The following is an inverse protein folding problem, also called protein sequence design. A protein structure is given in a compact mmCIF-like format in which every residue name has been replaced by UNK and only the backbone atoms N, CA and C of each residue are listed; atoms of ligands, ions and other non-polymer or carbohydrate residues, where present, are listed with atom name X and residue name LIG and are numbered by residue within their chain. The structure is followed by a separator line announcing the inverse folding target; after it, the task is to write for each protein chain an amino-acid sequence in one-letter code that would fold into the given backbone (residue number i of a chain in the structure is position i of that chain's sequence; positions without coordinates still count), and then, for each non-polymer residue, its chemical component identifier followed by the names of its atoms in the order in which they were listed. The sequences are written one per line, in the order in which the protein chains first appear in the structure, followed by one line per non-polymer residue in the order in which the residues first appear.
data_IF_625717913375
#
_entry.id   IF_625717913375
#
_cell.length_a   1.000
_cell.length_b   1.000
_cell.length_c   1.000
_cell.angle_alpha   90.00
_cell.angle_beta   90.00
_cell.angle_gamma   90.00
#
_symmetry.space_group_name_H-M   'P 1'
#
loop_
_entity.id
_entity.type
_entity.pdbx_description
1 polymer ?
#
# COMPACT_ATOMS: atom_id res chain seq x y z
N UNK A 1 -0.69 21.93 -1.03
CA UNK A 1 -1.34 21.56 -2.84
C UNK A 1 -1.83 22.80 -3.20
N UNK A 2 -0.81 23.12 -4.72
CA UNK A 2 -0.92 24.75 -5.28
C UNK A 2 -2.23 24.93 -5.85
N UNK A 3 -2.92 23.72 -6.30
CA UNK A 3 -4.48 23.43 -6.86
C UNK A 3 -5.95 24.14 -5.36
N UNK A 4 -5.34 24.07 -4.08
CA UNK A 4 -5.81 24.51 -3.27
C UNK A 4 -5.78 26.29 -3.02
N UNK A 5 -4.85 26.86 -3.74
CA UNK A 5 -4.64 27.84 -3.21
C UNK A 5 -5.61 29.20 -3.94
N UNK A 6 -6.51 28.88 -4.56
CA UNK A 6 -6.90 29.33 -5.48
C UNK A 6 -8.84 29.07 -5.30
N UNK A 7 -8.71 28.47 -4.05
CA UNK A 7 -10.35 27.62 -3.95
C UNK A 7 -10.97 28.73 -3.19
N UNK A 8 -12.30 29.49 -3.69
CA UNK A 8 -12.73 30.22 -2.81
C UNK A 8 -13.53 29.98 -1.87
N UNK A 9 -13.08 29.69 -0.17
CA UNK A 9 -13.58 28.94 0.75
C UNK A 9 -14.17 30.16 1.62
N UNK A 10 -15.49 30.14 2.14
CA UNK A 10 -16.36 30.94 2.47
C UNK A 10 -16.53 30.77 3.66
N UNK A 11 -16.68 31.60 4.77
CA UNK A 11 -16.97 31.13 6.35
C UNK A 11 -18.57 31.13 6.41
N UNK A 12 -19.52 30.94 7.12
CA UNK A 12 -20.66 31.23 7.35
C UNK A 12 -21.19 33.11 7.44
N UNK A 13 -20.22 33.88 7.62
CA UNK A 13 -20.66 35.00 8.15
C UNK A 13 -20.45 35.52 6.67
N UNK A 14 -19.65 35.16 5.63
CA UNK A 14 -19.64 35.58 4.32
C UNK A 14 -20.67 34.59 3.64
N UNK A 15 -21.72 33.91 4.15
CA UNK A 15 -22.86 33.59 3.42
C UNK A 15 -22.59 31.53 3.03
N UNK A 16 -21.48 31.53 3.15
CA UNK A 16 -20.64 30.38 2.91
C UNK A 16 -21.33 28.95 3.43
N UNK A 17 -21.71 27.69 3.30
CA UNK A 17 -21.86 26.56 3.85
C UNK A 17 -20.88 25.22 3.54
N UNK A 18 -20.37 24.31 4.76
CA UNK A 18 -19.70 23.45 4.46
C UNK A 18 -19.85 22.58 3.55
N UNK A 19 -21.08 22.32 2.71
CA UNK A 19 -21.22 21.71 1.47
C UNK A 19 -20.82 22.19 0.41
N UNK A 20 -21.13 23.48 0.39
CA UNK A 20 -20.47 24.43 -1.09
C UNK A 20 -18.78 24.51 -1.40
N UNK A 21 -18.41 24.59 -0.11
CA UNK A 21 -16.79 24.53 0.48
C UNK A 21 -16.47 23.08 -0.12
N UNK A 22 -16.79 21.84 0.48
CA UNK A 22 -16.15 20.57 0.11
C UNK A 22 -16.63 20.55 -1.36
N UNK A 23 -17.76 20.93 -2.17
CA UNK A 23 -17.66 20.80 -3.83
C UNK A 23 -17.08 21.73 -4.24
N UNK A 24 -16.57 23.21 -4.03
CA UNK A 24 -15.62 23.50 -4.74
C UNK A 24 -13.97 23.25 -4.20
N UNK A 25 -13.85 22.54 -3.60
CA UNK A 25 -12.26 21.56 -3.02
C UNK A 25 -12.43 20.51 -3.95
N UNK A 26 -13.36 19.99 -4.44
CA UNK A 26 -13.44 18.47 -5.03
C UNK A 26 -14.04 18.96 -6.52
N UNK A 27 -14.20 20.24 -6.68
CA UNK A 27 -14.19 20.48 -8.08
C UNK A 27 -12.80 20.93 -8.52
N UNK A 28 -11.80 21.37 -7.69
CA UNK A 28 -10.62 22.18 -7.65
C UNK A 28 -9.67 20.97 -7.41
N UNK A 29 -9.74 19.72 -7.32
CA UNK A 29 -9.10 18.63 -6.63
C UNK A 29 -9.58 17.75 -8.43
N UNK A 30 -10.74 17.67 -8.54
CA UNK A 30 -10.79 16.69 -10.06
C UNK A 30 -10.54 17.78 -11.49
N UNK A 31 -10.45 19.14 -11.52
CA UNK A 31 -9.64 19.90 -12.17
C UNK A 31 -7.86 19.32 -12.36
N UNK A 32 -7.51 19.88 -11.15
CA UNK A 32 -6.29 19.68 -11.40
C UNK A 32 -5.61 18.01 -11.64
N UNK A 33 -6.28 16.80 -10.89
CA UNK A 33 -6.32 15.70 -11.92
C UNK A 33 -6.41 15.37 -13.03
N UNK A 34 -7.42 16.58 -13.81
CA UNK A 34 -7.73 16.31 -15.33
C UNK A 34 -6.50 17.03 -15.69
N UNK A 35 -5.64 18.23 -15.53
CA UNK A 35 -4.74 18.78 -16.00
C UNK A 35 -3.32 17.58 -15.93
N UNK A 36 -3.28 16.72 -15.35
CA UNK A 36 -2.21 15.88 -15.22
C UNK A 36 -2.06 15.27 -16.54
N UNK A 37 -3.28 14.72 -16.73
CA UNK A 37 -3.41 13.90 -18.20
C UNK A 37 -2.83 13.95 -19.80
N UNK A 38 -1.89 12.90 -19.73
CA UNK A 38 -0.78 12.84 -20.62
C UNK A 38 0.23 13.66 -20.30
N UNK A 39 1.04 14.47 -18.71
CA UNK A 39 2.24 14.78 -18.30
C UNK A 39 2.85 13.43 -17.74
N UNK A 40 4.16 13.54 -17.78
CA UNK A 40 4.99 12.49 -17.00
C UNK A 40 3.96 12.79 -15.87
N UNK A 41 4.55 11.22 -15.34
CA UNK A 41 4.17 10.90 -13.74
C UNK A 41 5.45 11.62 -13.04
N UNK A 42 4.98 12.72 -11.98
CA UNK A 42 6.19 13.60 -11.03
C UNK A 42 6.28 12.63 -9.80
N UNK A 43 7.49 11.98 -9.96
CA UNK A 43 7.90 11.12 -8.90
C UNK A 43 8.49 11.83 -7.60
N UNK A 44 8.22 13.35 -7.80
CA UNK A 44 9.09 14.16 -6.56
C UNK A 44 7.70 14.03 -5.48
N UNK A 45 6.73 14.13 -6.03
CA UNK A 45 5.54 14.26 -4.95
C UNK A 45 5.31 12.77 -4.21
N UNK A 46 4.99 13.16 -2.87
CA UNK A 46 4.51 12.39 -1.84
C UNK A 46 3.11 11.92 -1.91
N UNK A 47 2.66 10.97 -1.58
CA UNK A 47 1.27 10.37 -1.32
C UNK A 47 0.81 10.40 -0.03
N UNK A 48 1.53 10.65 0.74
CA UNK A 48 1.56 10.55 2.44
C UNK A 48 2.27 12.03 3.00
N UNK A 49 1.19 12.53 3.93
CA UNK A 49 2.12 13.43 4.66
C UNK A 49 2.85 12.58 5.48
N UNK A 50 3.99 13.28 5.99
CA UNK A 50 5.02 12.56 6.66
C UNK A 50 4.43 12.16 8.61
N UNK A 51 3.40 12.66 8.80
CA UNK A 51 2.99 12.17 9.81
C UNK A 51 1.91 11.27 9.82
N UNK A 52 1.69 10.65 8.49
CA UNK A 52 0.77 9.21 8.32
C UNK A 52 1.45 8.45 8.89
N UNK A 53 1.07 7.92 9.84
CA UNK A 53 1.24 6.46 9.98
C UNK A 53 1.20 5.15 9.21
N UNK A 54 1.43 5.24 8.13
CA UNK A 54 1.39 4.49 6.99
C UNK A 54 2.38 3.96 5.66
N UNK A 55 2.23 2.67 5.32
CA UNK A 55 2.74 2.73 4.19
C UNK A 55 2.06 3.05 2.65
N UNK A 56 2.85 2.71 1.43
CA UNK A 56 1.76 2.54 0.64
C UNK A 56 2.83 2.14 -1.11
N UNK A 57 2.46 1.45 -1.83
CA UNK A 57 2.62 0.93 -3.34
C UNK A 57 1.86 1.75 -4.15
N UNK A 58 2.58 2.25 -4.95
CA UNK A 58 1.73 3.30 -6.11
C UNK A 58 1.94 2.42 -7.33
N UNK A 59 1.30 1.53 -7.92
CA UNK A 59 1.11 1.20 -9.39
C UNK A 59 1.39 1.85 -10.73
N UNK A 60 0.40 3.25 -10.34
CA UNK A 60 0.98 4.17 -11.44
C UNK A 60 2.24 4.87 -11.65
N UNK A 61 2.99 5.15 -10.45
CA UNK A 61 3.90 5.59 -10.03
C UNK A 61 5.26 4.48 -10.33
N UNK A 62 5.10 3.03 -9.91
CA UNK A 62 6.19 2.23 -9.74
C UNK A 62 6.81 2.62 -8.64
N UNK A 63 6.39 3.20 -7.41
CA UNK A 63 6.96 3.54 -6.02
C UNK A 63 6.62 2.75 -4.65
N UNK A 64 7.31 2.87 -3.89
CA UNK A 64 6.83 3.24 -2.27
C UNK A 64 7.16 4.45 -1.31
N UNK A 65 6.10 4.60 -0.23
CA UNK A 65 6.17 5.56 -0.05
C UNK A 65 5.72 5.42 1.71
N UNK A 66 7.17 5.58 2.54
CA UNK A 66 7.33 5.23 3.92
C UNK A 66 7.44 6.55 4.38
N UNK A 67 6.47 7.15 4.86
CA UNK A 67 5.97 8.58 6.08
C UNK A 67 7.49 8.31 7.38
N UNK A 68 7.67 9.71 7.60
CA UNK A 68 8.43 9.51 8.72
C UNK A 68 7.91 9.12 10.09
N UNK A 69 6.28 9.19 10.13
CA UNK A 69 5.47 8.50 11.29
C UNK A 69 5.93 7.16 11.38
N UNK A 70 5.73 6.34 10.51
CA UNK A 70 5.54 4.89 10.69
C UNK A 70 7.02 4.63 10.87
N UNK A 71 8.43 5.54 11.00
CA UNK A 71 9.50 4.96 11.19
C UNK A 71 9.78 5.30 12.42
N UNK A 72 8.69 4.78 13.61
CA UNK A 72 9.03 5.23 14.89
C UNK A 72 8.47 3.77 15.83
N UNK A 73 8.70 3.47 17.05
CA UNK A 73 7.83 2.22 17.82
C UNK A 73 6.41 2.66 17.66
N UNK A 74 5.67 1.19 17.74
CA UNK A 74 6.70 -0.28 17.69
C UNK A 74 7.06 -0.47 16.38
N UNK A 75 6.65 0.09 15.41
CA UNK A 75 7.41 -0.04 14.17
C UNK A 75 8.94 -0.54 13.75
N UNK A 76 9.71 0.51 13.90
CA UNK A 76 10.58 0.57 13.96
C UNK A 76 11.60 1.10 15.20
N UNK A 77 12.27 0.54 16.27
CA UNK A 77 13.17 0.96 17.15
C UNK A 77 15.02 0.48 16.67
N UNK A 78 15.22 1.79 17.12
CA UNK A 78 16.82 1.68 16.99
C UNK A 78 17.44 0.88 17.90
N UNK A 79 16.87 0.55 19.01
CA UNK A 79 17.13 -0.19 19.94
C UNK A 79 16.72 -1.90 19.91
N UNK A 80 16.15 -2.30 19.16
CA UNK A 80 15.64 -3.22 18.78
C UNK A 80 16.71 -4.30 18.01
N UNK A 81 16.44 -5.48 18.18
CA UNK A 81 17.39 -6.47 17.42
C UNK A 81 16.96 -6.03 15.91
N UNK A 82 17.97 -6.81 15.30
CA UNK A 82 17.73 -7.06 13.93
C UNK A 82 16.81 -7.93 13.21
N UNK A 83 16.18 -8.71 13.86
CA UNK A 83 14.71 -9.66 13.87
C UNK A 83 13.96 -8.91 14.12
N UNK A 84 13.47 -8.16 15.39
CA UNK A 84 12.32 -7.58 15.72
C UNK A 84 11.88 -6.48 14.69
N UNK A 85 13.26 -5.56 14.62
CA UNK A 85 12.54 -4.43 13.45
C UNK A 85 12.20 -5.30 11.80
N UNK A 86 12.90 -6.61 11.74
CA UNK A 86 12.73 -7.12 10.01
C UNK A 86 11.15 -7.28 10.11
N UNK A 87 10.75 -8.10 11.81
CA UNK A 87 9.16 -8.65 11.84
C UNK A 87 8.27 -7.61 12.03
N UNK A 88 8.98 -6.35 12.27
CA UNK A 88 8.02 -5.30 12.22
C UNK A 88 8.03 -4.13 10.97
N UNK A 89 8.77 -3.13 11.18
CA UNK A 89 8.93 -2.42 9.72
C UNK A 89 9.22 -3.06 8.10
N UNK A 90 10.64 -4.12 8.44
CA UNK A 90 10.47 -5.23 7.51
C UNK A 90 9.33 -5.70 6.64
N UNK A 91 8.68 -6.66 7.88
CA UNK A 91 7.64 -6.78 7.17
C UNK A 91 6.70 -6.12 5.88
N UNK A 92 6.60 -5.34 6.61
CA UNK A 92 5.53 -3.51 5.87
C UNK A 92 6.25 -3.20 4.27
N UNK A 93 7.96 -3.28 4.58
CA UNK A 93 8.36 -2.90 3.26
C UNK A 93 8.26 -4.28 2.28
N UNK A 94 8.22 -5.73 2.89
CA UNK A 94 8.15 -6.51 2.05
C UNK A 94 6.69 -6.80 1.35
N UNK A 95 5.95 -6.10 2.28
CA UNK A 95 4.54 -5.97 2.18
C UNK A 95 4.24 -4.45 1.05
N UNK A 96 4.65 -3.61 0.93
CA UNK A 96 4.62 -2.53 -0.01
C UNK A 96 5.20 -2.98 -1.67
N UNK A 97 6.71 -3.85 -1.42
CA UNK A 97 7.20 -4.50 -2.57
C UNK A 97 6.38 -5.68 -3.28
N UNK A 98 5.55 -6.27 -2.37
CA UNK A 98 4.50 -7.37 -3.29
C UNK A 98 3.70 -7.33 -4.06
N UNK A 99 3.02 -5.56 -3.32
CA UNK A 99 2.05 -5.08 -3.72
C UNK A 99 1.93 -4.58 -5.76
N UNK A 100 3.36 -4.72 -5.93
CA UNK A 100 3.91 -4.51 -7.42
C UNK A 100 3.39 -5.99 -8.05
N UNK A 101 3.33 -7.02 -7.64
CA UNK A 101 3.16 -8.34 -7.95
C UNK A 101 2.00 -8.57 -7.27
N UNK A 102 1.03 -8.03 -6.67
CA UNK A 102 -0.72 -8.91 -6.17
C UNK A 102 -1.29 -8.93 -7.83
N UNK A 103 -2.49 -9.20 -7.31
CA UNK A 103 -3.85 -9.35 -8.59
C UNK A 103 -3.79 -7.68 -9.57
N UNK A 104 -3.65 -6.55 -8.35
CA UNK A 104 -3.94 -5.25 -9.14
C UNK A 104 -2.53 -5.04 -9.84
N UNK A 105 -1.30 -4.66 -8.89
CA UNK A 105 -0.28 -4.37 -9.31
C UNK A 105 0.50 -5.06 -10.37
N UNK A 106 0.41 -6.32 -10.55
CA UNK A 106 0.71 -7.59 -11.57
C UNK A 106 0.37 -6.51 -12.97
N UNK A 107 -1.13 -5.89 -13.20
CA UNK A 107 -1.59 -5.14 -14.35
C UNK A 107 -0.83 -4.08 -15.03
N UNK A 108 0.22 -3.49 -14.13
CA UNK A 108 1.03 -2.57 -14.84
C UNK A 108 2.04 -2.77 -15.06
N UNK A 109 3.41 -2.28 -16.09
CA UNK A 109 4.57 -2.35 -15.96
C UNK A 109 5.73 -1.55 -14.90
N UNK A 110 6.97 -1.51 -15.21
CA UNK A 110 7.75 -0.90 -14.62
C UNK A 110 7.59 0.46 -14.39
N UNK A 111 7.27 1.23 -15.91
CA UNK A 111 6.78 2.39 -16.06
C UNK A 111 5.78 3.24 -15.45
N UNK A 112 4.88 2.23 -14.54
CA UNK A 112 3.24 2.42 -14.28
C UNK A 112 1.98 2.45 -15.18
N UNK A 113 2.26 1.95 -16.25
CA UNK A 113 1.72 1.82 -17.20
C UNK A 113 1.06 0.69 -17.16
N UNK A 114 -0.74 0.55 -17.61
CA UNK A 114 -1.46 -0.59 -17.41
C UNK A 114 -1.00 -1.30 -18.68
N UNK A 115 -0.42 -2.63 -18.61
CA UNK A 115 0.26 -3.25 -19.74
C UNK A 115 0.03 -5.12 -19.22
N UNK A 116 0.13 -5.83 -20.16
CA UNK A 116 0.35 -7.16 -20.01
C UNK A 116 1.41 -7.80 -20.51
N UNK A 117 2.24 -7.52 -19.61
CA UNK A 117 3.71 -7.88 -19.41
C UNK A 117 3.90 -9.39 -19.19
N UNK A 118 3.35 -10.06 -18.54
CA UNK A 118 3.50 -11.20 -18.14
C UNK A 118 3.36 -12.77 -19.03
N UNK A 119 4.18 -13.64 -19.08
CA UNK A 119 3.61 -14.72 -20.18
C UNK A 119 2.59 -15.21 -19.84
N UNK A 120 2.10 -15.80 -20.63
CA UNK A 120 0.00 -16.19 -20.52
C UNK A 120 0.80 -17.64 -19.35
N UNK A 121 1.54 -18.03 -19.68
CA UNK A 121 2.32 -19.56 -18.85
C UNK A 121 2.41 -19.32 -17.14
N UNK A 122 3.00 -18.09 -16.81
CA UNK A 122 3.38 -17.19 -15.73
C UNK A 122 2.06 -16.60 -15.08
N UNK A 123 1.32 -15.90 -15.78
CA UNK A 123 0.07 -15.07 -15.43
C UNK A 123 -0.96 -16.46 -14.83
N UNK A 124 -1.14 -17.23 -15.65
CA UNK A 124 -2.17 -18.56 -15.29
C UNK A 124 -1.86 -19.13 -14.02
N UNK A 125 -0.27 -19.62 -13.94
CA UNK A 125 -0.03 -20.10 -12.46
C UNK A 125 -0.02 -18.82 -11.28
N UNK A 126 0.13 -18.10 -11.39
CA UNK A 126 -0.25 -16.79 -10.60
C UNK A 126 -1.53 -16.85 -10.39
N UNK A 127 -2.81 -16.94 -11.72
CA UNK A 127 -4.05 -16.99 -11.10
C UNK A 127 -4.41 -17.87 -10.21
N UNK A 128 -3.94 -19.23 -10.36
CA UNK A 128 -4.21 -20.39 -9.52
C UNK A 128 -3.57 -20.41 -8.32
N UNK A 129 -2.60 -20.10 -8.01
CA UNK A 129 -1.76 -19.29 -6.65
C UNK A 129 -2.78 -18.59 -5.99
N UNK A 130 -3.37 -17.05 -6.24
CA UNK A 130 -4.60 -16.85 -6.09
C UNK A 130 -5.45 -17.33 -5.69
N UNK A 131 -6.22 -18.27 -6.41
CA UNK A 131 -7.38 -18.73 -5.75
C UNK A 131 -7.44 -19.66 -5.07
N UNK A 132 -6.28 -20.29 -4.26
CA UNK A 132 -5.83 -21.08 -3.53
C UNK A 132 -5.69 -19.81 -1.84
N UNK A 133 -5.94 -19.11 -2.17
CA UNK A 133 -6.02 -17.64 -1.11
C UNK A 133 -6.83 -17.20 -1.12
N UNK A 134 -7.38 -17.24 -2.13
CA UNK A 134 -9.16 -16.61 -1.89
C UNK A 134 -10.20 -17.81 -0.94
N UNK A 135 -9.82 -19.28 -1.58
CA UNK A 135 -10.24 -20.38 -0.77
C UNK A 135 -9.96 -20.52 0.61
N UNK A 136 -8.37 -20.39 0.75
CA UNK A 136 -8.53 -20.04 2.40
C UNK A 136 -8.79 -19.21 3.28
N UNK A 137 -9.12 -18.28 2.75
CA UNK A 137 -9.80 -16.89 3.62
C UNK A 137 -11.25 -16.64 3.59
N UNK A 138 -11.39 -17.09 2.17
CA UNK A 138 -13.32 -17.20 1.96
C UNK A 138 -14.05 -17.78 3.00
N UNK A 139 -14.76 -17.21 3.62
CA UNK A 139 -16.07 -17.67 5.39
C UNK A 139 -15.32 -17.80 6.24
N UNK A 140 -13.88 -17.22 6.38
CA UNK A 140 -13.14 -17.63 7.63
C UNK A 140 -13.79 -16.02 8.56
N UNK A 141 -13.98 -16.89 9.91
CA UNK A 141 -14.44 -15.15 10.47
C UNK A 141 -12.95 -14.22 10.53
N UNK A 142 -13.45 -13.37 10.49
CA UNK A 142 -12.06 -12.51 11.09
C UNK A 142 -12.41 -11.49 12.32
N UNK A 143 -13.67 -11.09 12.55
CA UNK A 143 -14.21 -10.79 13.77
C UNK A 143 -15.16 -11.40 14.29
N UNK A 144 -15.69 -11.33 15.24
CA UNK A 144 -17.24 -11.90 15.65
C UNK A 144 -18.22 -11.67 14.77
N UNK A 145 -18.69 -12.66 14.34
CA UNK A 145 -19.89 -12.60 13.48
C UNK A 145 -19.94 -11.99 12.00
N UNK A 146 -18.35 -11.86 11.43
CA UNK A 146 -18.11 -11.03 10.25
C UNK A 146 -17.41 -11.67 9.55
N UNK A 147 -17.47 -12.96 8.08
CA UNK A 147 -16.85 -13.52 7.77
C UNK A 147 -16.40 -12.58 6.27
N UNK A 148 -14.58 -12.91 6.21
CA UNK A 148 -13.96 -12.50 4.99
C UNK A 148 -14.62 -13.21 3.55
N UNK A 149 -14.44 -12.14 2.55
CA UNK A 149 -14.14 -12.57 1.28
C UNK A 149 -13.41 -12.51 0.96
N UNK A 150 -12.87 -13.52 0.58
CA UNK A 150 -10.85 -14.22 0.53
C UNK A 150 -10.92 -13.56 -1.32
N UNK A 151 -11.54 -13.24 -1.98
CA UNK A 151 -11.21 -12.26 -3.41
C UNK A 151 -11.64 -11.06 -3.12
N UNK A 152 -12.56 -10.59 -1.93
CA UNK A 152 -12.49 -8.76 -1.97
C UNK A 152 -10.86 -8.45 -1.19
N UNK A 153 -10.31 -9.77 -0.16
CA UNK A 153 -9.06 -9.07 0.59
C UNK A 153 -7.79 -9.84 -0.07
N UNK A 154 -7.83 -10.17 -1.65
CA UNK A 154 -6.71 -10.98 -2.04
C UNK A 154 -5.65 -10.13 -2.30
N UNK A 155 -5.72 -8.78 -2.60
CA UNK A 155 -4.58 -7.99 -2.83
C UNK A 155 -4.22 -7.94 -1.68
N UNK A 156 -4.40 -7.43 -0.48
CA UNK A 156 -3.44 -7.62 0.72
C UNK A 156 -3.04 -9.14 1.23
N UNK A 157 -3.94 -9.97 0.89
CA UNK A 157 -3.63 -11.39 1.33
C UNK A 157 -2.26 -11.76 0.37
N UNK A 158 -2.29 -11.43 -1.14
CA UNK A 158 -1.25 -11.74 -1.48
C UNK A 158 0.15 -10.99 -1.05
N UNK A 159 -0.07 -10.15 -0.94
CA UNK A 159 0.55 -8.94 -0.23
C UNK A 159 1.77 -9.88 1.25
N UNK A 160 0.33 -9.84 1.95
CA UNK A 160 0.96 -10.67 3.36
C UNK A 160 1.76 -11.85 2.79
N UNK A 161 1.45 -12.93 2.52
CA UNK A 161 1.99 -14.03 2.03
C UNK A 161 3.44 -13.67 1.42
N UNK A 162 3.90 -12.64 0.79
CA UNK A 162 4.63 -12.29 0.18
C UNK A 162 5.82 -11.60 0.83
N UNK A 163 5.53 -11.08 1.74
CA UNK A 163 6.09 -10.19 3.03
C UNK A 163 6.57 -11.25 4.65
N UNK A 164 5.89 -12.46 4.50
CA UNK A 164 5.99 -13.35 5.58
C UNK A 164 7.12 -14.30 4.73
N UNK A 165 7.40 -14.71 3.55
CA UNK A 165 8.06 -15.13 2.57
C UNK A 165 9.51 -14.59 2.93
N UNK A 166 9.01 -13.12 2.57
CA UNK A 166 10.73 -12.65 2.12
C UNK A 166 11.25 -12.64 3.67
N UNK A 167 10.47 -12.23 4.93
CA UNK A 167 11.34 -11.63 6.10
C UNK A 167 11.23 -13.24 6.42
N UNK A 168 11.14 -14.49 6.44
CA UNK A 168 11.98 -15.72 6.75
C UNK A 168 12.54 -16.14 5.71
N UNK A 169 12.80 -16.00 4.59
CA UNK A 169 13.75 -15.94 3.94
C UNK A 169 15.10 -15.28 4.23
N UNK A 170 14.96 -13.67 4.68
CA UNK A 170 16.15 -13.21 4.97
C UNK A 170 16.87 -13.54 6.32
N UNK A 171 15.69 -13.78 7.40
CA UNK A 171 16.25 -14.55 8.21
C UNK A 171 16.62 -15.62 8.28
N UNK A 172 16.28 -16.82 7.58
CA UNK A 172 17.37 -18.04 7.12
C UNK A 172 18.35 -17.91 6.95
N UNK A 173 19.10 -16.86 6.29
CA UNK A 173 20.21 -16.38 5.99
C UNK A 173 21.32 -15.68 6.88
N UNK A 174 20.55 -15.70 8.22
CA UNK A 174 21.51 -15.07 9.57
C UNK A 174 21.86 -15.76 10.12
N UNK A 175 23.38 -15.91 10.58
CA UNK A 175 23.86 -16.67 11.38
C UNK A 175 22.96 -16.68 12.67
N UNK A 176 22.97 -18.07 13.31
CA UNK A 176 22.13 -18.48 14.82
C UNK A 176 20.46 -17.26 14.66
N UNK A 177 19.84 -17.52 13.70
CA UNK A 177 18.39 -16.76 13.64
C UNK A 177 17.74 -16.96 15.06
N UNK A 178 16.70 -15.50 15.62
CA UNK A 178 15.95 -15.93 16.30
C UNK A 178 14.73 -15.72 15.80
N UNK A 179 14.22 -17.02 15.34
CA UNK A 179 12.84 -16.73 15.01
C UNK A 179 11.53 -16.30 16.44
N UNK A 180 11.94 -16.59 17.11
CA UNK A 180 10.88 -15.75 18.32
C UNK A 180 10.92 -14.24 18.03
N UNK A 181 12.02 -13.51 17.64
CA UNK A 181 11.67 -12.21 17.89
C UNK A 181 11.16 -11.50 16.60
N UNK A 182 11.27 -12.26 15.40
CA UNK A 182 10.38 -12.27 14.40
C UNK A 182 8.87 -11.83 14.34
N UNK A 183 8.32 -12.93 15.17
CA UNK A 183 7.51 -13.16 15.73
C UNK A 183 6.75 -12.40 16.87
N UNK A 184 7.47 -11.43 17.47
CA UNK A 184 7.02 -10.71 18.58
C UNK A 184 6.90 -9.24 18.24
N UNK A 185 7.18 -8.90 17.11
CA UNK A 185 6.99 -7.22 17.04
C UNK A 185 5.27 -6.71 16.66
#
# INVERSE_FOLDING_TARGET
NSYLDNVDIKSKQEGGSYFENILAIGEAAMQYTASLQGTPVDKTKWLMYPYTVNACYSATENDITFPAAILQPPMYDVNASYEENLGAIGYVIAHEITHAFDNNGAKFDENGNAADWWTKEDYAEFEKRCEKLVYFYDGQEGIPGVTMDGRLTLSENVSDQGAVQCITEVVSRLENPDYKKLYRS
#
